data_IF_119501564076
#
_entry.id   IF_119501564076
#
_cell.length_a   1.000
_cell.length_b   1.000
_cell.length_c   1.000
_cell.angle_alpha   90.00
_cell.angle_beta   90.00
_cell.angle_gamma   90.00
#
_symmetry.space_group_name_H-M   'P 1'
#
loop_
_entity.id
_entity.type
_entity.pdbx_description
1 polymer ?
#
# COMPACT_ATOMS: atom_id res chain seq x y z
N UNK A 1 28.22 -35.44 -1.69
CA UNK A 1 27.53 -34.92 -3.60
C UNK A 1 26.46 -34.85 -3.22
N UNK A 2 26.20 -33.72 -3.28
CA UNK A 2 24.91 -32.90 -3.17
C UNK A 2 24.61 -33.25 -5.20
N UNK A 3 23.66 -34.49 -5.11
CA UNK A 3 22.78 -34.73 -6.51
C UNK A 3 21.82 -33.39 -6.30
N UNK A 4 21.92 -32.30 -7.00
CA UNK A 4 20.92 -31.32 -7.24
C UNK A 4 19.85 -32.05 -8.11
N UNK A 5 18.74 -32.09 -7.51
CA UNK A 5 17.68 -32.63 -8.38
C UNK A 5 17.41 -31.33 -9.56
N UNK A 6 17.27 -32.05 -10.69
CA UNK A 6 16.68 -31.53 -11.83
C UNK A 6 15.20 -30.71 -11.32
N UNK A 7 15.80 -29.19 -11.56
CA UNK A 7 14.26 -27.88 -11.82
C UNK A 7 13.70 -28.48 -13.00
N UNK A 8 13.18 -29.43 -12.78
CA UNK A 8 12.29 -29.88 -14.70
C UNK A 8 10.94 -28.33 -14.13
N UNK A 9 10.72 -27.51 -13.18
CA UNK A 9 9.63 -27.08 -13.28
C UNK A 9 10.07 -25.72 -13.96
N UNK A 10 11.34 -25.53 -13.44
CA UNK A 10 12.14 -24.37 -14.17
C UNK A 10 12.60 -24.47 -15.05
N UNK A 11 13.00 -25.28 -16.08
CA UNK A 11 13.26 -25.79 -16.85
C UNK A 11 11.84 -25.53 -17.77
N UNK A 12 11.24 -25.70 -17.54
CA UNK A 12 9.52 -26.02 -18.42
C UNK A 12 8.94 -24.62 -18.51
N UNK A 13 9.24 -23.58 -17.38
CA UNK A 13 8.64 -22.05 -16.95
C UNK A 13 9.47 -21.53 -18.50
N UNK A 14 11.08 -21.82 -18.33
CA UNK A 14 11.90 -21.19 -19.79
C UNK A 14 12.19 -21.80 -21.08
N UNK A 15 11.45 -23.27 -21.15
CA UNK A 15 10.90 -23.56 -22.24
C UNK A 15 9.63 -22.98 -22.89
N UNK A 16 8.92 -22.81 -21.86
CA UNK A 16 7.57 -22.08 -22.11
C UNK A 16 7.38 -20.56 -22.38
N UNK A 17 9.02 -19.99 -22.23
CA UNK A 17 8.99 -18.31 -22.60
C UNK A 17 8.94 -17.13 -21.47
N UNK A 18 8.15 -17.65 -20.47
CA UNK A 18 7.52 -17.37 -19.74
C UNK A 18 8.70 -16.86 -18.27
N UNK A 19 9.68 -17.26 -18.67
CA UNK A 19 10.92 -16.55 -18.28
C UNK A 19 12.46 -16.42 -19.08
N UNK A 20 13.32 -15.83 -19.30
CA UNK A 20 14.02 -15.66 -20.21
C UNK A 20 15.33 -16.76 -19.86
N UNK A 21 15.79 -16.58 -18.65
CA UNK A 21 16.68 -18.08 -17.71
C UNK A 21 16.62 -18.32 -16.17
N UNK A 22 16.58 -18.84 -15.59
CA UNK A 22 16.91 -19.21 -14.39
C UNK A 22 17.29 -18.08 -13.55
N UNK A 23 18.35 -17.67 -13.26
CA UNK A 23 18.71 -16.59 -12.59
C UNK A 23 17.78 -15.44 -12.13
N UNK A 24 17.05 -15.08 -13.54
CA UNK A 24 15.88 -13.67 -13.64
C UNK A 24 14.83 -14.71 -12.82
N UNK A 25 14.19 -15.89 -13.28
CA UNK A 25 13.74 -16.28 -12.72
C UNK A 25 13.34 -16.26 -10.66
N UNK A 26 14.86 -16.64 -10.73
CA UNK A 26 14.73 -17.02 -9.17
C UNK A 26 14.92 -15.44 -8.72
N UNK A 27 15.78 -14.40 -9.26
CA UNK A 27 15.06 -12.87 -8.98
C UNK A 27 14.26 -12.45 -8.41
N UNK A 28 13.25 -12.84 -9.69
CA UNK A 28 12.14 -12.22 -9.51
C UNK A 28 11.07 -12.81 -8.40
N UNK A 29 10.85 -14.05 -8.62
CA UNK A 29 10.17 -14.78 -7.42
C UNK A 29 8.84 -15.04 -7.92
N UNK A 30 8.32 -14.78 -9.41
CA UNK A 30 7.23 -14.34 -9.78
C UNK A 30 7.15 -14.05 -11.29
N UNK A 31 6.17 -14.39 -12.20
CA UNK A 31 5.95 -14.37 -13.46
C UNK A 31 5.07 -13.12 -13.33
N UNK A 32 5.38 -12.39 -15.02
CA UNK A 32 4.84 -11.03 -15.11
C UNK A 32 3.91 -11.38 -16.39
N UNK A 33 3.07 -10.39 -15.97
CA UNK A 33 1.98 -10.62 -17.47
C UNK A 33 3.07 -9.57 -18.17
N UNK A 34 3.23 -9.98 -19.81
CA UNK A 34 4.22 -9.78 -20.53
C UNK A 34 3.61 -8.16 -21.48
N UNK A 35 4.83 -7.41 -21.43
CA UNK A 35 4.41 -5.98 -22.33
C UNK A 35 3.47 -6.22 -23.73
N UNK A 36 1.99 -5.45 -23.13
CA UNK A 36 1.22 -5.76 -24.71
C UNK A 36 0.57 -7.10 -24.91
N UNK A 37 0.60 -7.99 -23.95
CA UNK A 37 -0.43 -8.83 -23.14
C UNK A 37 -2.04 -7.71 -23.34
N UNK A 38 -3.19 -8.29 -23.92
CA UNK A 38 -4.24 -7.72 -23.59
C UNK A 38 -5.14 -7.85 -22.66
N UNK A 39 -5.51 -7.36 -21.31
CA UNK A 39 -6.31 -7.84 -20.44
C UNK A 39 -7.59 -7.01 -20.31
N UNK A 40 -8.33 -7.39 -20.49
CA UNK A 40 -9.99 -7.11 -20.50
C UNK A 40 -10.12 -6.89 -18.95
N UNK A 41 -10.99 -5.47 -18.93
CA UNK A 41 -11.33 -5.20 -17.22
C UNK A 41 -12.26 -6.73 -16.45
N UNK A 42 -11.90 -6.62 -14.83
CA UNK A 42 -11.00 -5.55 -14.34
C UNK A 42 -9.23 -5.59 -14.22
N UNK A 43 -8.75 -6.43 -15.38
CA UNK A 43 -7.52 -6.80 -15.11
C UNK A 43 -6.43 -6.17 -15.57
N UNK A 44 -7.38 -5.47 -16.52
CA UNK A 44 -5.97 -3.93 -17.08
C UNK A 44 -5.90 -3.19 -16.08
N UNK A 45 -7.03 -2.69 -15.00
CA UNK A 45 -6.65 -1.51 -14.11
C UNK A 45 -4.68 -1.77 -13.77
N UNK A 46 -4.66 -0.99 -12.91
CA UNK A 46 -2.51 -0.30 -12.34
C UNK A 46 -2.24 -1.04 -11.78
N UNK A 47 -2.99 -2.24 -11.18
CA UNK A 47 -2.48 -2.96 -9.76
C UNK A 47 -1.55 -3.78 -10.34
N UNK A 48 -0.35 -3.55 -9.52
CA UNK A 48 0.60 -4.50 -9.46
C UNK A 48 0.46 -6.07 -9.12
N UNK A 49 -0.65 -6.00 -8.44
CA UNK A 49 -1.48 -7.35 -8.29
C UNK A 49 -1.81 -8.31 -9.33
N UNK A 50 -2.29 -7.38 -10.37
CA UNK A 50 -3.04 -8.52 -11.81
C UNK A 50 -1.84 -7.94 -12.43
N UNK A 51 -0.77 -7.05 -12.62
CA UNK A 51 0.36 -6.75 -13.61
C UNK A 51 1.63 -8.31 -13.08
N UNK A 52 1.38 -9.19 -11.97
CA UNK A 52 1.87 -9.84 -11.50
C UNK A 52 1.47 -10.82 -10.26
N UNK A 53 0.82 -11.81 -11.23
CA UNK A 53 -0.20 -12.20 -10.29
C UNK A 53 0.29 -13.82 -10.09
N UNK A 54 1.18 -14.00 -10.50
CA UNK A 54 1.98 -15.43 -9.91
C UNK A 54 3.32 -15.15 -9.28
N UNK A 55 3.18 -16.09 -7.94
CA UNK A 55 4.47 -16.42 -6.98
C UNK A 55 5.23 -17.57 -7.58
N UNK A 56 7.12 -17.23 -7.85
CA UNK A 56 7.61 -18.55 -7.69
C UNK A 56 8.30 -18.75 -6.56
N UNK A 57 8.75 -20.02 -6.30
CA UNK A 57 9.72 -19.73 -5.03
C UNK A 57 10.57 -20.79 -5.64
N UNK A 58 12.26 -20.36 -5.68
CA UNK A 58 13.48 -21.13 -6.28
C UNK A 58 12.99 -22.30 -5.54
N UNK A 59 14.07 -23.50 -5.76
CA UNK A 59 14.47 -24.90 -5.23
C UNK A 59 15.25 -24.52 -4.20
N UNK A 60 15.27 -25.42 -2.90
CA UNK A 60 16.19 -25.32 -2.17
C UNK A 60 15.97 -26.85 -1.14
N UNK A 61 17.56 -27.30 -1.39
CA UNK A 61 17.70 -28.61 -1.00
C UNK A 61 17.34 -29.68 -1.70
N UNK A 62 16.42 -30.17 -0.90
CA UNK A 62 15.59 -31.28 -1.60
C UNK A 62 14.07 -30.74 -1.90
N UNK A 63 13.73 -29.37 -1.77
CA UNK A 63 12.35 -28.47 -1.95
C UNK A 63 12.37 -28.29 -3.53
N UNK A 64 11.30 -29.04 -4.24
CA UNK A 64 11.16 -28.51 -5.43
C UNK A 64 11.27 -26.83 -5.90
N UNK A 65 11.03 -26.10 -7.07
CA UNK A 65 10.38 -25.44 -7.26
C UNK A 65 8.64 -25.33 -6.81
N UNK A 66 8.13 -23.94 -6.82
CA UNK A 66 6.95 -24.02 -6.40
C UNK A 66 6.54 -22.91 -7.12
N UNK A 67 5.25 -22.85 -7.43
CA UNK A 67 4.29 -21.82 -8.19
C UNK A 67 2.56 -21.87 -7.67
N UNK A 68 2.57 -20.62 -7.61
CA UNK A 68 0.84 -20.07 -6.97
C UNK A 68 0.79 -18.99 -7.18
N UNK A 69 -0.33 -18.67 -6.95
CA UNK A 69 -1.09 -17.11 -7.46
C UNK A 69 -0.78 -16.26 -6.08
N UNK A 70 -1.29 -14.94 -6.42
CA UNK A 70 -0.82 -14.43 -5.45
C UNK A 70 -2.14 -14.14 -4.88
N UNK A 71 -3.06 -14.47 -5.00
CA UNK A 71 -4.83 -14.20 -4.61
C UNK A 71 -5.11 -14.66 -5.16
N UNK A 72 -6.47 -16.09 -4.73
CA UNK A 72 -7.06 -17.33 -5.52
C UNK A 72 -7.84 -16.04 -6.23
N UNK A 73 -8.54 -15.19 -6.13
CA UNK A 73 -9.47 -15.20 -7.49
C UNK A 73 -8.59 -14.50 -8.58
N UNK A 74 -7.02 -15.27 -8.43
CA UNK A 74 -6.58 -14.44 -9.98
C UNK A 74 -6.75 -16.21 -10.94
N UNK A 75 -7.76 -16.63 -10.30
CA UNK A 75 -7.51 -17.90 -11.70
C UNK A 75 -8.20 -17.55 -12.67
N UNK A 76 -9.06 -16.48 -12.52
CA UNK A 76 -9.88 -16.19 -13.76
C UNK A 76 -9.19 -15.04 -14.52
N UNK A 77 -7.76 -14.87 -14.01
CA UNK A 77 -6.90 -14.01 -14.62
C UNK A 77 -6.24 -14.60 -16.15
N UNK A 78 -6.78 -13.71 -17.13
CA UNK A 78 -6.25 -14.25 -18.61
C UNK A 78 -4.69 -15.04 -19.00
N UNK A 79 -3.75 -14.47 -18.19
CA UNK A 79 -2.39 -14.43 -18.19
C UNK A 79 -1.66 -15.62 -17.38
N UNK A 80 -2.72 -16.05 -15.61
CA UNK A 80 -2.96 -17.11 -15.39
C UNK A 80 -3.18 -18.11 -16.23
N UNK A 81 -4.77 -18.32 -17.01
CA UNK A 81 -4.81 -19.34 -17.47
C UNK A 81 -4.30 -20.03 -18.78
N UNK A 82 -3.24 -18.91 -19.46
CA UNK A 82 -2.44 -19.06 -20.41
C UNK A 82 -1.05 -19.67 -19.62
N UNK A 83 -0.81 -19.30 -18.59
CA UNK A 83 0.37 -20.29 -17.69
C UNK A 83 0.02 -21.34 -17.08
N UNK A 84 -1.30 -21.86 -16.65
CA UNK A 84 -1.37 -23.13 -16.57
C UNK A 84 -1.22 -24.08 -17.68
N UNK A 85 -2.23 -23.47 -18.78
CA UNK A 85 -1.99 -24.15 -19.78
C UNK A 85 -0.87 -24.56 -20.81
N UNK A 86 0.16 -23.87 -21.07
CA UNK A 86 1.35 -23.92 -20.87
C UNK A 86 2.46 -24.60 -20.09
N UNK A 87 1.99 -24.64 -18.85
CA UNK A 87 3.08 -25.63 -18.19
C UNK A 87 1.94 -27.10 -17.67
N UNK A 88 0.63 -26.70 -18.21
CA UNK A 88 0.02 -28.40 -17.85
C UNK A 88 -0.86 -28.55 -16.81
N UNK A 89 -0.19 -27.49 -15.54
CA UNK A 89 -0.77 -27.88 -13.70
C UNK A 89 -1.35 -26.33 -13.65
N UNK A 90 -2.27 -26.96 -12.65
CA UNK A 90 -3.31 -25.93 -11.62
C UNK A 90 -1.90 -25.29 -10.73
N UNK A 91 -1.87 -24.05 -10.80
CA UNK A 91 -1.35 -23.05 -9.50
C UNK A 91 -2.28 -22.98 -8.11
N UNK A 92 -1.11 -23.09 -7.10
CA UNK A 92 -1.67 -23.38 -6.35
C UNK A 92 -2.54 -22.10 -5.56
N UNK A 93 -3.24 -21.80 -5.19
CA UNK A 93 -4.40 -20.76 -5.08
C UNK A 93 -4.13 -20.06 -3.80
N UNK A 94 -2.90 -20.50 -2.86
CA UNK A 94 -3.10 -20.13 -1.73
C UNK A 94 -1.33 -19.78 -2.16
N UNK A 95 -0.94 -19.58 -2.95
CA UNK A 95 0.48 -19.51 -3.15
C UNK A 95 2.07 -20.09 -3.17
N UNK A 96 2.87 -19.59 -3.41
CA UNK A 96 4.09 -20.66 -3.64
C UNK A 96 5.50 -20.32 -2.27
N UNK A 97 4.83 -20.01 -1.05
CA UNK A 97 5.80 -20.01 0.32
C UNK A 97 7.32 -20.04 0.37
N UNK A 98 8.00 -19.70 0.60
CA UNK A 98 9.08 -20.23 1.06
C UNK A 98 9.31 -20.94 1.97
N UNK A 99 10.64 -21.64 2.29
CA UNK A 99 11.02 -23.08 3.76
C UNK A 99 10.50 -21.89 4.56
N UNK A 100 10.83 -20.68 5.17
CA UNK A 100 10.22 -20.06 5.68
C UNK A 100 8.80 -19.96 6.39
N UNK A 101 8.17 -20.15 5.54
CA UNK A 101 6.51 -19.61 5.04
C UNK A 101 6.19 -18.14 4.57
N UNK A 102 7.06 -18.12 4.09
CA UNK A 102 7.37 -16.21 3.63
C UNK A 102 6.19 -16.65 2.10
N UNK A 103 5.54 -15.93 2.06
CA UNK A 103 4.70 -15.45 0.25
C UNK A 103 5.05 -13.94 0.71
N UNK A 104 5.10 -14.02 -0.67
CA UNK A 104 4.62 -12.31 -1.16
C UNK A 104 3.33 -12.22 -1.63
N UNK A 105 2.11 -13.11 -1.44
CA UNK A 105 0.33 -12.93 -1.10
C UNK A 105 -0.37 -11.19 -0.49
N UNK A 106 0.66 -11.33 0.68
CA UNK A 106 -0.23 -10.06 1.62
C UNK A 106 0.18 -9.05 1.07
N UNK A 107 1.88 -8.88 0.31
CA UNK A 107 1.98 -7.61 0.00
C UNK A 107 1.61 -7.51 -1.54
N UNK A 108 1.03 -8.19 -2.42
CA UNK A 108 0.16 -7.98 -3.27
C UNK A 108 -1.19 -7.52 -3.14
N UNK A 109 -1.80 -7.78 -1.95
CA UNK A 109 -2.85 -7.03 -1.51
C UNK A 109 -3.38 -6.00 -1.15
N UNK A 110 -1.78 -5.77 -0.35
CA UNK A 110 -1.62 -4.04 -0.34
C UNK A 110 -1.12 -3.31 -1.60
N UNK A 111 -0.26 -3.99 -2.54
CA UNK A 111 0.07 -2.78 -3.41
C UNK A 111 -1.39 -2.98 -4.26
N UNK A 112 -2.70 -3.83 -4.29
CA UNK A 112 -3.85 -3.49 -5.22
C UNK A 112 -4.14 -2.09 -4.60
N UNK A 113 -4.46 -2.10 -3.16
CA UNK A 113 -5.27 -0.71 -2.68
C UNK A 113 -3.69 0.38 -3.09
N UNK A 114 -3.12 0.40 -3.00
CA UNK A 114 -2.17 1.54 -2.88
C UNK A 114 -2.28 2.20 -4.45
N UNK A 115 -1.96 1.04 -4.91
CA UNK A 115 -1.73 1.51 -6.40
C UNK A 115 -2.88 2.00 -7.31
N UNK A 116 -4.30 1.61 -6.60
CA UNK A 116 -5.66 2.20 -7.28
C UNK A 116 -5.59 3.67 -6.43
N UNK A 117 -5.43 3.34 -5.44
CA UNK A 117 -5.39 4.95 -5.20
C UNK A 117 -4.85 5.94 -5.86
N UNK A 118 -3.01 5.45 -5.66
CA UNK A 118 -1.80 6.51 -6.39
C UNK A 118 -2.27 6.72 -7.87
N UNK A 119 -3.46 6.08 -8.83
CA UNK A 119 -4.01 6.21 -9.82
C UNK A 119 -5.02 7.07 -10.27
N UNK A 120 -5.50 7.35 -9.09
CA UNK A 120 -6.78 7.97 -8.83
C UNK A 120 -7.89 6.87 -9.41
N UNK A 121 -7.98 5.69 -9.17
CA UNK A 121 -8.93 4.60 -9.58
C UNK A 121 -9.68 4.20 -8.18
N UNK A 122 -9.55 5.13 -7.83
CA UNK A 122 -10.16 4.59 -6.18
C UNK A 122 -11.47 4.02 -6.08
N UNK A 123 -12.68 4.87 -6.92
CA UNK A 123 -14.01 3.81 -7.53
C UNK A 123 -13.70 2.20 -7.22
N UNK A 124 -12.40 1.98 -8.59
CA UNK A 124 -12.31 0.67 -9.23
C UNK A 124 -12.41 -0.16 -8.04
N UNK A 125 -11.10 0.67 -7.00
CA UNK A 125 -10.88 -0.06 -5.88
C UNK A 125 -11.61 -0.90 -5.40
N UNK A 126 -12.93 0.01 -5.05
CA UNK A 126 -14.13 -0.44 -4.48
C UNK A 126 -14.77 -1.40 -4.89
N UNK A 127 -15.14 -1.57 -6.19
CA UNK A 127 -15.11 -2.79 -7.31
C UNK A 127 -14.38 -3.72 -7.12
N UNK A 128 -13.12 -3.66 -6.72
CA UNK A 128 -12.16 -4.95 -6.79
C UNK A 128 -11.67 -5.28 -5.73
N UNK A 129 -12.48 -5.08 -3.88
CA UNK A 129 -12.21 -5.06 -3.27
C UNK A 129 -11.74 -6.30 -2.50
N UNK A 130 -12.61 -7.49 -2.80
CA UNK A 130 -12.66 -8.67 -2.89
C UNK A 130 -11.08 -9.25 -3.08
N UNK A 131 -10.01 -8.27 -3.90
CA UNK A 131 -8.43 -8.75 -4.09
C UNK A 131 -8.00 -8.42 -2.88
N UNK A 132 -8.41 -7.69 -2.25
CA UNK A 132 -7.50 -7.22 -0.97
C UNK A 132 -8.40 -7.05 0.34
N UNK A 133 -7.87 -6.27 1.21
CA UNK A 133 -8.44 -6.59 2.64
C UNK A 133 -9.10 -5.01 3.25
N UNK A 134 -10.51 -4.50 4.14
CA UNK A 134 -10.33 -3.07 4.55
C UNK A 134 -9.23 -2.71 4.97
N UNK A 135 -8.46 -3.70 6.25
CA UNK A 135 -7.17 -2.92 6.33
C UNK A 135 -6.41 -2.07 5.48
N UNK A 136 -5.77 -3.14 4.23
CA UNK A 136 -5.27 -2.27 3.27
C UNK A 136 -6.08 -1.17 2.63
N UNK A 137 -7.22 -1.16 2.36
CA UNK A 137 -7.74 0.16 1.84
C UNK A 137 -7.66 1.08 2.73
N UNK A 138 -8.01 0.96 3.85
CA UNK A 138 -7.39 2.35 5.01
C UNK A 138 -6.19 2.54 5.34
N UNK A 139 -4.95 1.82 5.35
CA UNK A 139 -4.08 2.19 5.00
C UNK A 139 -3.26 2.65 3.87
N UNK A 140 -4.12 2.28 2.34
CA UNK A 140 -4.42 2.97 1.26
C UNK A 140 -4.65 4.34 1.79
N UNK A 141 -5.98 4.58 2.37
CA UNK A 141 -6.47 6.40 2.26
C UNK A 141 -5.45 6.96 2.98
N UNK A 142 -4.96 6.48 3.85
CA UNK A 142 -4.07 6.93 4.97
C UNK A 142 -2.59 7.55 4.02
N UNK A 143 -2.04 6.86 2.89
CA UNK A 143 -1.09 7.06 2.53
C UNK A 143 -1.01 7.95 0.92
N UNK A 144 -3.06 7.72 0.22
CA UNK A 144 -3.13 8.87 -0.60
C UNK A 144 -3.27 10.18 0.29
N UNK A 145 -3.76 10.05 0.99
CA UNK A 145 -3.64 11.37 1.99
C UNK A 145 -2.31 11.46 2.31
N UNK A 146 -1.77 11.25 2.66
CA UNK A 146 -0.09 11.91 3.02
C UNK A 146 0.93 11.85 2.01
N UNK A 147 0.90 11.64 1.19
CA UNK A 147 2.22 11.88 -0.31
C UNK A 147 1.14 11.95 -1.74
N UNK A 148 2.10 13.13 -1.96
CA UNK A 148 1.78 13.60 -3.44
C UNK A 148 2.60 12.94 -4.63
N UNK A 149 1.94 12.43 -5.53
CA UNK A 149 2.35 12.77 -6.85
C UNK A 149 3.44 13.31 -7.42
N UNK A 150 4.20 13.63 -8.11
CA UNK A 150 4.84 14.33 -9.34
C UNK A 150 4.12 14.36 -10.19
N UNK A 151 2.68 14.68 -10.23
CA UNK A 151 2.24 14.71 -11.27
C UNK A 151 2.29 15.82 -12.11
N UNK A 152 1.49 16.38 -13.47
CA UNK A 152 2.16 17.62 -14.58
C UNK A 152 1.06 18.43 -13.99
N UNK A 153 -0.40 18.17 -12.91
CA UNK A 153 -1.00 19.63 -12.83
C UNK A 153 -0.18 20.10 -11.66
N UNK A 154 1.06 19.87 -10.81
CA UNK A 154 1.65 20.21 -9.93
C UNK A 154 1.01 20.41 -8.47
N UNK A 155 -0.06 19.63 -8.31
CA UNK A 155 -0.98 19.32 -7.06
C UNK A 155 0.01 18.71 -6.13
N UNK A 156 0.03 19.46 -4.65
CA UNK A 156 0.71 18.98 -3.67
C UNK A 156 -0.19 18.82 -2.39
N UNK A 157 -1.44 17.97 -2.37
CA UNK A 157 -2.50 18.16 -1.71
C UNK A 157 -3.02 16.54 -1.88
N UNK A 158 -2.06 15.63 -1.66
CA UNK A 158 -2.55 14.03 -1.66
C UNK A 158 -2.60 13.31 -3.18
N UNK A 159 -2.48 11.95 -3.12
CA UNK A 159 -3.55 11.13 -4.20
C UNK A 159 -4.88 11.12 -3.93
N UNK A 160 -4.96 11.57 -2.87
CA UNK A 160 -6.99 11.42 -2.44
C UNK A 160 -7.20 12.68 -1.99
N UNK A 161 -8.63 13.78 -2.29
CA UNK A 161 -9.51 14.02 -1.52
C UNK A 161 -10.07 13.95 -0.61
N UNK A 162 -9.94 14.95 0.78
CA UNK A 162 -10.53 14.72 1.96
C UNK A 162 -12.22 14.23 1.43
N UNK A 163 -13.00 14.38 0.68
CA UNK A 163 -13.81 13.77 0.16
C UNK A 163 -13.97 12.60 -0.80
N UNK A 164 -13.22 12.49 -1.37
CA UNK A 164 -12.98 10.76 -1.53
C UNK A 164 -12.67 9.82 -1.04
N UNK A 165 -11.91 10.59 0.44
CA UNK A 165 -11.24 9.60 1.29
C UNK A 165 -12.72 9.05 2.60
N UNK A 166 -13.31 10.56 2.44
CA UNK A 166 -14.57 9.68 3.35
C UNK A 166 -15.69 9.06 2.74
N UNK A 167 -15.84 8.93 1.14
CA UNK A 167 -16.88 8.03 0.42
C UNK A 167 -15.96 6.78 0.60
N UNK A 168 -14.70 6.89 0.41
CA UNK A 168 -14.03 5.08 0.72
C UNK A 168 -14.38 4.73 1.74
N UNK A 169 -14.42 5.44 3.23
CA UNK A 169 -14.59 4.94 4.62
C UNK A 169 -15.93 4.39 4.75
N UNK A 170 -16.88 5.47 4.52
CA UNK A 170 -18.47 5.14 4.61
C UNK A 170 -18.57 3.77 3.68
N UNK A 171 -18.21 3.55 2.14
CA UNK A 171 -18.55 2.46 1.63
C UNK A 171 -18.04 1.72 2.19
N UNK A 172 -16.92 1.32 3.29
CA UNK A 172 -16.42 0.45 3.88
C UNK A 172 -17.00 -0.04 5.09
N UNK A 173 -17.90 0.77 5.77
CA UNK A 173 -18.40 1.00 6.84
C UNK A 173 -17.48 1.27 7.80
N UNK A 174 -16.48 2.08 7.79
CA UNK A 174 -16.10 2.64 8.96
C UNK A 174 -16.52 3.58 9.87
N UNK A 175 -16.06 2.99 11.19
CA UNK A 175 -17.18 4.05 12.19
C UNK A 175 -16.11 4.86 12.44
N UNK A 176 -16.93 6.39 12.01
CA UNK A 176 -16.10 7.55 12.41
C UNK A 176 -15.97 7.95 14.06
N UNK A 177 -14.69 7.86 14.52
CA UNK A 177 -14.82 8.02 15.70
C UNK A 177 -14.95 9.52 16.66
N UNK A 178 -15.81 9.40 17.67
CA UNK A 178 -16.61 11.20 18.05
C UNK A 178 -15.38 11.87 18.36
N UNK A 179 -14.23 11.43 19.03
CA UNK A 179 -13.15 12.22 19.88
C UNK A 179 -11.83 12.09 18.79
N UNK A 180 -12.04 13.30 17.80
CA UNK A 180 -11.10 13.55 16.83
C UNK A 180 -9.60 13.60 17.36
N UNK A 181 -9.70 14.34 18.28
CA UNK A 181 -8.62 15.02 19.09
C UNK A 181 -7.30 13.49 19.42
N UNK A 182 -8.23 12.79 20.16
CA UNK A 182 -7.43 11.30 20.94
C UNK A 182 -7.54 10.70 19.86
N UNK A 183 -8.10 10.43 18.84
CA UNK A 183 -7.42 9.40 17.58
C UNK A 183 -6.35 10.62 16.91
N UNK A 184 -6.17 11.23 16.54
CA UNK A 184 -5.23 12.19 16.63
C UNK A 184 -3.88 12.06 17.09
N UNK A 185 -3.90 11.76 18.55
CA UNK A 185 -3.28 11.72 19.45
C UNK A 185 -2.69 10.45 19.89
N UNK A 186 -3.07 9.24 19.13
CA UNK A 186 -2.21 8.09 18.83
C UNK A 186 -1.54 8.06 18.66
N UNK A 187 -1.27 8.82 17.18
CA UNK A 187 0.37 8.93 16.48
C UNK A 187 1.05 9.37 17.14
N UNK A 188 2.55 9.29 17.16
CA UNK A 188 3.80 9.67 17.74
C UNK A 188 4.18 10.91 18.13
N UNK A 189 3.90 11.78 18.95
CA UNK A 189 4.67 12.81 19.65
C UNK A 189 5.20 13.47 18.11
N UNK A 190 4.82 14.80 18.06
CA UNK A 190 5.36 15.44 17.15
C UNK A 190 7.45 15.62 17.70
N UNK A 191 7.77 15.31 16.66
CA UNK A 191 9.69 15.68 16.72
C UNK A 191 9.36 16.38 15.25
N UNK A 192 10.79 17.02 15.73
CA UNK A 192 11.07 17.83 14.40
C UNK A 192 12.64 17.08 13.83
N UNK A 193 12.65 16.58 12.18
CA UNK A 193 14.12 16.05 11.50
C UNK A 193 14.69 17.50 11.11
N UNK A 194 15.35 17.10 11.30
CA UNK A 194 16.93 18.31 10.80
C UNK A 194 16.56 19.71 11.36
N UNK A 195 16.68 19.92 12.94
CA UNK A 195 16.31 21.05 13.74
C UNK A 195 17.48 21.97 13.57
N UNK A 196 19.05 21.42 12.93
CA UNK A 196 19.42 22.69 12.20
C UNK A 196 19.39 23.60 11.30
N UNK A 197 18.31 22.90 10.31
CA UNK A 197 17.91 23.81 9.37
C UNK A 197 19.24 23.21 8.07
N UNK A 198 20.21 22.33 8.20
CA UNK A 198 20.71 21.97 7.40
C UNK A 198 19.73 21.86 5.67
N UNK A 199 20.35 21.42 4.74
CA UNK A 199 19.62 21.28 3.30
C UNK A 199 18.41 20.45 3.34
N UNK A 200 17.60 21.13 3.02
CA UNK A 200 15.97 20.78 3.18
C UNK A 200 15.08 21.25 4.20
N UNK A 201 16.02 22.16 5.31
CA UNK A 201 15.04 22.81 5.96
C UNK A 201 14.49 21.87 7.45
N UNK A 202 13.83 22.54 8.56
CA UNK A 202 13.31 21.93 9.63
C UNK A 202 12.01 21.21 8.80
N UNK A 203 11.72 20.14 9.48
CA UNK A 203 10.41 19.16 8.98
C UNK A 203 9.80 18.55 9.83
N UNK A 204 8.49 17.94 9.90
CA UNK A 204 7.55 18.08 11.45
C UNK A 204 7.23 16.44 10.57
N UNK A 205 7.26 15.12 10.37
CA UNK A 205 7.28 14.32 9.35
C UNK A 205 5.86 13.61 11.27
N UNK A 206 4.92 12.76 10.40
CA UNK A 206 4.13 12.32 11.08
C UNK A 206 4.01 10.86 11.34
N UNK A 207 4.62 10.40 12.33
CA UNK A 207 5.49 9.39 12.52
C UNK A 207 3.77 8.46 13.53
N UNK A 208 4.32 7.12 13.35
CA UNK A 208 3.72 5.92 14.55
C UNK A 208 2.45 5.37 13.57
N UNK A 209 1.89 4.98 14.13
CA UNK A 209 0.18 4.57 13.85
C UNK A 209 -0.35 4.16 14.71
N UNK A 210 -1.56 4.36 14.78
CA UNK A 210 -2.85 4.24 15.62
C UNK A 210 -2.94 2.86 16.37
N UNK A 211 -4.14 2.38 17.32
CA UNK A 211 -4.50 1.11 17.01
C UNK A 211 -4.95 0.19 15.77
N UNK A 212 -5.22 0.56 14.92
CA UNK A 212 -6.08 0.27 13.42
C UNK A 212 -5.74 0.88 12.68
N UNK A 213 -5.60 0.19 11.33
CA UNK A 213 -5.33 1.09 9.94
C UNK A 213 -7.06 1.94 9.88
N UNK A 214 -7.67 1.69 10.46
CA UNK A 214 -9.18 2.91 10.28
C UNK A 214 -9.37 3.73 10.72
N UNK A 215 -8.10 3.62 12.12
CA UNK A 215 -8.33 5.05 13.01
C UNK A 215 -7.08 5.41 12.62
N UNK A 216 -6.14 4.89 12.05
CA UNK A 216 -5.00 5.91 10.96
C UNK A 216 -5.66 6.57 9.97
N UNK A 217 -6.34 5.84 9.17
CA UNK A 217 -6.85 6.76 7.99
C UNK A 217 -7.55 8.02 8.53
N UNK A 218 -8.93 7.65 9.68
CA UNK A 218 -9.46 8.67 10.57
C UNK A 218 -8.64 9.63 10.97
N UNK A 219 -7.51 9.35 11.28
CA UNK A 219 -6.49 10.22 12.08
C UNK A 219 -5.96 11.57 10.74
N UNK A 220 -5.76 11.04 9.85
CA UNK A 220 -5.38 11.99 8.58
C UNK A 220 -6.36 12.56 8.00
N UNK A 221 -7.48 12.21 7.64
CA UNK A 221 -8.67 12.72 7.38
C UNK A 221 -8.89 14.02 8.51
N UNK A 222 -9.24 13.47 10.06
CA UNK A 222 -9.51 14.67 10.88
C UNK A 222 -8.07 15.50 10.99
N UNK A 223 -7.02 15.38 11.06
CA UNK A 223 -5.90 16.19 11.17
C UNK A 223 -5.89 17.18 10.46
N UNK A 224 -6.23 16.73 8.72
CA UNK A 224 -6.26 17.63 7.43
C UNK A 224 -7.64 18.26 7.74
N UNK A 225 -8.65 17.91 8.13
CA UNK A 225 -10.27 18.70 8.12
C UNK A 225 -9.64 19.86 9.30
N UNK A 226 -9.14 19.51 10.31
CA UNK A 226 -9.20 20.14 11.84
C UNK A 226 -7.83 21.16 12.08
N UNK A 227 -6.95 21.22 10.79
CA UNK A 227 -5.41 22.02 10.80
C UNK A 227 -4.32 21.46 11.36
N UNK A 228 -4.46 20.24 12.08
CA UNK A 228 -3.51 19.58 12.59
C UNK A 228 -2.36 19.50 11.40
N UNK A 229 -2.57 19.31 10.44
CA UNK A 229 -1.17 18.03 9.70
C UNK A 229 -1.76 19.41 8.48
N UNK A 230 -0.45 19.85 7.58
CA UNK A 230 0.13 20.51 6.67
C UNK A 230 0.85 19.73 5.25
N UNK A 231 0.36 20.36 4.35
CA UNK A 231 1.10 19.66 3.07
C UNK A 231 2.96 20.63 2.95
N UNK A 232 3.58 19.92 3.26
CA UNK A 232 5.27 20.78 2.14
C UNK A 232 5.28 21.15 1.31
N UNK A 233 5.89 22.01 0.47
CA UNK A 233 6.38 21.70 -0.96
C UNK A 233 6.57 21.17 -1.69
N UNK A 234 6.73 19.90 -1.52
CA UNK A 234 7.11 18.62 -1.59
C UNK A 234 5.71 17.69 -2.11
N UNK A 235 4.60 18.40 -1.55
CA UNK A 235 3.41 17.30 -1.04
C UNK A 235 3.59 16.21 -0.36
N UNK A 236 3.89 16.20 1.01
CA UNK A 236 4.10 15.19 2.06
C UNK A 236 3.61 16.06 3.27
N UNK A 237 2.64 14.94 3.87
CA UNK A 237 1.94 15.35 5.10
C UNK A 237 2.47 15.84 6.24
N UNK A 238 2.56 16.95 7.09
CA UNK A 238 3.26 17.18 8.20
C UNK A 238 2.44 17.86 9.57
N UNK A 239 3.20 17.80 10.27
CA UNK A 239 2.59 18.42 11.31
C UNK A 239 2.40 20.48 11.45
N UNK A 240 1.20 20.37 11.38
CA UNK A 240 1.33 22.12 11.80
C UNK A 240 1.75 22.21 13.20
N UNK A 241 1.88 23.57 12.92
CA UNK A 241 2.38 24.40 14.15
C UNK A 241 1.43 24.50 15.31
N UNK A 242 -0.19 24.21 14.39
CA UNK A 242 -0.89 24.29 14.96
C UNK A 242 -1.33 23.04 16.09
N UNK A 243 -1.58 22.21 14.75
CA UNK A 243 -1.34 20.61 15.51
C UNK A 243 0.11 20.40 16.86
N UNK A 244 1.17 20.81 15.99
CA UNK A 244 2.30 20.64 17.66
C UNK A 244 1.81 21.40 18.83
N UNK A 245 1.34 22.49 18.96
CA UNK A 245 0.85 22.99 19.59
C UNK A 245 -0.13 22.71 20.43
N UNK A 246 -1.45 21.62 19.88
CA UNK A 246 -2.75 21.37 20.26
C UNK A 246 -2.18 20.03 20.86
N UNK A 247 -1.24 19.01 20.41
CA UNK A 247 -0.33 17.43 20.82
C UNK A 247 0.24 17.94 22.00
N UNK A 248 0.69 19.24 22.09
CA UNK A 248 1.68 19.57 23.55
C UNK A 248 0.49 19.51 24.69
N UNK A 249 -0.96 20.19 24.75
CA UNK A 249 -1.45 20.95 25.16
C UNK A 249 -2.90 19.49 25.63
N UNK A 250 -2.54 18.28 24.88
CA UNK A 250 -2.96 17.17 25.52
C UNK A 250 -4.27 17.46 25.93
N UNK A 251 -5.12 17.04 27.11
CA UNK A 251 -6.50 17.09 27.46
C UNK A 251 -7.13 18.55 27.72
N UNK A 252 -5.79 19.73 27.77
CA UNK A 252 -6.51 20.79 28.29
C UNK A 252 -7.39 21.79 27.40
N UNK A 253 -8.48 22.70 27.72
CA UNK A 253 -9.24 22.98 26.52
C UNK A 253 -9.17 24.29 25.67
N UNK A 254 -7.93 24.48 26.05
CA UNK A 254 -7.08 25.82 25.65
C UNK A 254 -5.66 25.79 25.75
N UNK A 255 -4.94 26.23 24.71
CA UNK A 255 -3.34 26.36 24.26
C UNK A 255 -3.05 27.45 23.93
N UNK A 256 -1.44 27.93 23.99
CA UNK A 256 -1.20 29.05 24.03
C UNK A 256 -0.33 29.13 22.59
N UNK A 257 -0.63 29.76 21.50
CA UNK A 257 -0.06 29.56 20.12
C UNK A 257 1.16 30.19 20.09
N UNK A 258 2.02 30.10 19.48
CA UNK A 258 3.20 31.20 19.49
C UNK A 258 3.04 32.66 19.06
N UNK A 259 2.10 32.90 18.77
CA UNK A 259 1.89 34.36 18.56
C UNK A 259 1.14 34.51 19.99
N UNK A 260 1.30 34.26 21.32
CA UNK A 260 1.00 34.76 22.27
C UNK A 260 -0.89 34.92 22.46
N UNK A 261 -1.53 33.98 21.33
CA UNK A 261 -2.87 34.03 21.50
C UNK A 261 -3.36 32.78 22.54
N UNK A 262 -4.70 33.21 23.33
CA UNK A 262 -5.25 32.12 23.45
C UNK A 262 -6.34 31.28 22.41
N UNK A 263 -5.96 29.81 21.74
CA UNK A 263 -6.60 29.16 21.11
C UNK A 263 -7.46 27.80 22.05
N UNK A 264 -8.34 27.35 21.58
CA UNK A 264 -9.35 26.33 21.98
C UNK A 264 -8.62 25.08 20.95
N UNK A 265 -7.80 24.43 22.18
CA UNK A 265 -7.51 22.74 21.80
C UNK A 265 -8.51 21.67 21.06
N UNK A 266 -9.62 21.74 20.97
CA UNK A 266 -10.65 20.53 20.44
C UNK A 266 -10.79 21.48 18.60
#
# INVERSE_FOLDING_TARGET
>A
MNTSTPDALGDKIIEAGLAPNGFILDLNSGLSVPRGFELPAPWNLPSRLFRFPIEVCKPRGDRPRTIGLRHPGLAAHPFVQSVETALGVALDPYGAPNEYGYSTCEQGLWHHAVDLITAGEWRALLETSDFTTPGNIFNAVGFGLRYSGNNETGKRDGYLTIAEAREIMDELGAFEPSDRAATIRELSKPVSCNPEGKKGGEHWPINGKTSSPEDDAWSFIFGIEDGWFEYDRSGHLNWSQKGRDRYAAGDAATYVETSGQAAFAF
#
